data_IF_338865711917
#
_entry.id   IF_338865711917
#
_cell.length_a   1.000
_cell.length_b   1.000
_cell.length_c   1.000
_cell.angle_alpha   90.00
_cell.angle_beta   90.00
_cell.angle_gamma   90.00
#
_symmetry.space_group_name_H-M   'P 1'
#
loop_
_entity.id
_entity.type
_entity.pdbx_description
1 polymer ?
#
# COMPACT_ATOMS: atom_id res chain seq x y z
N UNK A 1 30.00 -12.24 5.11
CA UNK A 1 28.48 -13.01 3.99
C UNK A 1 28.45 -12.08 3.00
N UNK A 2 28.07 -12.17 2.20
CA UNK A 2 27.45 -10.94 1.20
C UNK A 2 25.99 -11.20 1.58
N UNK A 3 25.34 -10.04 2.13
CA UNK A 3 23.87 -10.00 1.98
C UNK A 3 23.17 -9.36 1.05
N UNK A 4 23.92 -9.74 -0.51
CA UNK A 4 24.01 -9.11 -1.72
C UNK A 4 22.70 -10.31 -1.85
N UNK A 5 22.41 -10.75 -3.74
CA UNK A 5 21.52 -11.19 -4.24
C UNK A 5 20.95 -12.70 -3.50
N UNK A 6 21.99 -13.04 -2.69
CA UNK A 6 22.08 -14.62 -1.52
C UNK A 6 20.92 -14.34 -0.20
N UNK A 7 20.99 -13.21 -0.08
CA UNK A 7 20.07 -12.73 0.87
C UNK A 7 18.58 -12.69 0.77
N UNK A 8 18.02 -12.58 -0.61
CA UNK A 8 16.99 -11.79 -1.17
C UNK A 8 16.14 -13.42 -1.81
N UNK A 9 17.21 -14.11 -2.31
CA UNK A 9 17.12 -15.72 -2.98
C UNK A 9 16.65 -16.60 -1.62
N UNK A 10 17.48 -16.37 -0.49
CA UNK A 10 16.80 -16.85 0.77
C UNK A 10 15.07 -16.91 1.19
N UNK A 11 15.09 -15.32 1.20
CA UNK A 11 13.77 -14.37 1.87
C UNK A 11 12.78 -14.85 0.92
N UNK A 12 13.02 -15.28 -0.26
CA UNK A 12 11.93 -15.38 -1.48
C UNK A 12 11.55 -16.50 -1.15
N UNK A 13 11.97 -17.80 -1.15
CA UNK A 13 12.13 -18.91 -0.75
C UNK A 13 10.91 -19.36 0.42
N UNK A 14 11.38 -19.09 0.80
CA UNK A 14 10.09 -19.00 2.50
C UNK A 14 9.08 -18.74 2.23
N UNK A 15 8.01 -19.10 1.61
CA UNK A 15 6.73 -18.83 1.39
C UNK A 15 6.08 -17.95 2.48
N UNK A 16 6.01 -17.06 2.70
CA UNK A 16 4.84 -16.09 3.90
C UNK A 16 3.72 -15.42 3.11
N UNK A 17 3.10 -16.07 2.22
CA UNK A 17 1.85 -16.25 1.30
C UNK A 17 0.77 -15.51 2.77
N UNK A 18 0.41 -14.46 2.47
CA UNK A 18 -0.95 -14.12 3.59
C UNK A 18 -2.05 -13.79 2.52
N UNK A 19 -3.35 -14.16 2.99
CA UNK A 19 -3.29 -15.43 4.34
C UNK A 19 -3.05 -16.75 3.65
N UNK A 20 -2.72 -17.39 4.62
CA UNK A 20 -2.47 -17.54 5.89
C UNK A 20 -1.33 -16.62 6.90
N UNK A 21 -0.35 -16.22 5.97
CA UNK A 21 0.75 -15.73 6.76
C UNK A 21 1.89 -16.74 6.80
N UNK A 22 2.83 -16.35 7.42
CA UNK A 22 4.24 -17.35 8.26
C UNK A 22 5.31 -16.86 8.41
N UNK A 23 5.00 -15.71 8.42
CA UNK A 23 6.04 -14.58 8.71
C UNK A 23 6.78 -14.42 9.85
N UNK A 24 7.08 -15.84 10.84
CA UNK A 24 7.61 -16.37 12.02
C UNK A 24 9.02 -16.78 11.08
N UNK A 25 8.92 -17.67 9.72
CA UNK A 25 9.60 -17.96 9.23
C UNK A 25 11.10 -16.95 8.53
N UNK A 26 10.22 -15.88 8.24
CA UNK A 26 11.26 -14.56 7.65
C UNK A 26 12.26 -13.86 9.21
N UNK A 27 11.14 -14.01 10.06
CA UNK A 27 12.00 -13.98 11.74
C UNK A 27 12.96 -14.65 12.18
N UNK A 28 13.20 -15.83 11.73
CA UNK A 28 13.98 -17.08 11.78
C UNK A 28 15.22 -16.80 11.15
N UNK A 29 15.12 -16.78 9.82
CA UNK A 29 15.93 -15.74 8.98
C UNK A 29 16.57 -14.96 9.24
N UNK A 30 16.10 -13.79 9.90
CA UNK A 30 16.53 -12.22 9.98
C UNK A 30 17.50 -12.60 11.61
N UNK A 31 16.53 -13.11 12.18
CA UNK A 31 17.32 -13.49 13.67
C UNK A 31 18.72 -14.30 13.41
N UNK A 32 18.82 -15.46 12.44
CA UNK A 32 20.35 -16.04 12.59
C UNK A 32 21.07 -15.12 11.95
N UNK A 33 21.01 -14.18 11.27
CA UNK A 33 21.48 -12.91 10.61
C UNK A 33 22.34 -12.47 12.14
N UNK A 34 20.88 -11.57 12.65
CA UNK A 34 21.48 -10.70 13.82
C UNK A 34 22.47 -11.44 14.89
N UNK A 35 21.86 -12.84 15.14
CA UNK A 35 22.66 -13.46 16.32
C UNK A 35 24.23 -13.73 15.83
N UNK A 36 24.29 -13.98 14.23
CA UNK A 36 25.82 -14.13 13.55
C UNK A 36 26.87 -12.70 13.49
N UNK A 37 25.75 -11.46 14.10
CA UNK A 37 26.51 -10.35 13.70
C UNK A 37 26.52 -9.89 15.34
N UNK A 38 26.26 -10.22 16.48
CA UNK A 38 26.24 -10.20 17.61
C UNK A 38 25.31 -8.67 17.80
N UNK A 39 23.88 -8.84 16.57
CA UNK A 39 23.05 -8.11 17.04
C UNK A 39 22.41 -8.05 18.10
N UNK A 40 22.03 -7.72 18.95
CA UNK A 40 20.67 -7.44 20.09
C UNK A 40 19.34 -6.88 18.73
N UNK A 41 18.54 -7.51 19.35
CA UNK A 41 17.05 -7.88 18.38
C UNK A 41 15.52 -8.06 19.44
N UNK A 42 14.90 -7.57 19.21
CA UNK A 42 13.65 -8.17 19.71
C UNK A 42 12.77 -9.04 18.66
N UNK A 43 11.76 -9.94 18.67
CA UNK A 43 10.42 -10.39 17.88
C UNK A 43 9.48 -10.74 19.05
N UNK A 44 8.18 -10.63 17.95
CA UNK A 44 7.37 -11.14 19.03
C UNK A 44 6.04 -11.66 17.32
N UNK A 45 5.34 -12.81 18.11
CA UNK A 45 4.02 -13.27 17.15
C UNK A 45 2.69 -12.84 18.05
N UNK A 46 2.29 -11.75 16.75
CA UNK A 46 1.26 -11.11 17.01
C UNK A 46 -0.13 -12.40 16.67
N UNK A 47 0.01 -13.42 16.29
CA UNK A 47 -1.16 -14.67 16.25
C UNK A 47 0.19 -15.74 15.58
N UNK A 48 -0.25 -16.98 15.76
CA UNK A 48 0.44 -17.71 14.74
C UNK A 48 0.91 -17.85 13.36
N UNK A 49 2.31 -17.72 13.59
CA UNK A 49 3.29 -17.48 12.23
C UNK A 49 3.09 -16.14 11.75
N UNK A 50 2.10 -15.36 12.36
CA UNK A 50 2.60 -13.92 12.41
C UNK A 50 3.79 -13.43 13.24
N UNK A 51 4.70 -13.55 12.94
CA UNK A 51 6.06 -12.95 13.32
C UNK A 51 6.58 -11.37 12.53
N UNK A 52 6.88 -11.12 13.80
CA UNK A 52 7.74 -9.55 13.62
C UNK A 52 8.97 -9.66 14.15
N UNK A 53 10.06 -8.75 13.85
CA UNK A 53 11.04 -8.57 14.45
C UNK A 53 11.81 -7.27 14.26
N UNK A 54 12.12 -6.35 15.36
CA UNK A 54 13.22 -5.12 15.23
C UNK A 54 14.52 -5.04 16.27
N UNK A 55 15.33 -4.44 15.74
CA UNK A 55 16.90 -4.18 15.94
C UNK A 55 17.36 -2.95 16.29
N UNK A 56 18.11 -2.53 16.80
CA UNK A 56 18.59 -1.25 17.20
C UNK A 56 19.68 -1.24 17.07
N UNK A 57 20.33 0.22 15.85
CA UNK A 57 21.65 0.25 16.41
C UNK A 57 21.71 1.26 17.24
N UNK A 58 22.54 1.89 18.67
CA UNK A 58 22.41 3.13 19.09
C UNK A 58 23.50 4.10 18.35
N UNK A 59 22.71 5.25 18.54
CA UNK A 59 23.71 6.78 17.59
C UNK A 59 23.42 7.59 18.72
N UNK A 60 23.44 9.00 18.74
CA UNK A 60 23.06 10.10 19.03
C UNK A 60 22.01 10.61 19.00
N UNK A 61 21.80 12.06 19.74
CA UNK A 61 20.90 12.14 20.64
C UNK A 61 19.80 13.08 18.69
N UNK A 62 20.49 13.02 17.92
CA UNK A 62 18.88 13.49 16.70
C UNK A 62 17.81 12.14 17.00
N UNK A 63 16.67 12.18 16.74
CA UNK A 63 15.25 11.37 16.35
C UNK A 63 15.65 10.18 15.27
N UNK A 64 15.33 9.09 15.96
CA UNK A 64 15.72 7.86 15.56
C UNK A 64 15.04 7.71 13.73
N UNK A 65 16.29 6.71 12.93
CA UNK A 65 15.36 6.34 11.75
C UNK A 65 14.94 5.66 11.49
N UNK A 66 13.66 5.09 11.21
CA UNK A 66 13.35 3.34 10.67
C UNK A 66 13.25 3.42 9.58
N UNK A 67 13.97 1.74 9.42
CA UNK A 67 14.04 1.24 8.06
C UNK A 67 13.02 -0.01 8.30
N UNK A 68 11.48 0.47 7.26
CA UNK A 68 10.68 -0.75 7.33
C UNK A 68 10.87 -1.47 6.51
N UNK A 69 10.37 -2.39 6.60
CA UNK A 69 9.43 -3.20 5.34
C UNK A 69 8.80 -4.37 6.05
N UNK A 70 7.69 -5.37 5.19
CA UNK A 70 6.61 -5.91 5.25
C UNK A 70 7.52 -7.15 5.03
N UNK A 71 7.20 -8.33 5.40
CA UNK A 71 7.61 -9.76 5.29
C UNK A 71 7.00 -10.73 4.52
N UNK A 72 5.47 -10.66 4.58
CA UNK A 72 4.59 -11.37 3.97
C UNK A 72 4.01 -10.70 2.12
N UNK A 73 3.86 -11.79 1.83
CA UNK A 73 3.08 -11.57 0.19
C UNK A 73 2.03 -12.00 -0.02
N UNK A 74 1.69 -11.37 -1.49
CA UNK A 74 0.29 -11.86 -1.73
C UNK A 74 0.39 -13.26 -2.19
N UNK A 75 -0.63 -14.19 -2.71
CA UNK A 75 -1.03 -15.24 -3.42
C UNK A 75 -0.49 -15.31 -4.94
N UNK A 76 0.53 -16.41 -5.09
CA UNK A 76 0.82 -16.36 -6.74
C UNK A 76 0.25 -17.50 -7.11
N UNK A 77 -0.74 -17.67 -8.19
CA UNK A 77 -1.19 -18.43 -9.06
C UNK A 77 -0.22 -18.88 -9.97
N UNK A 78 0.68 -20.12 -9.80
CA UNK A 78 1.33 -20.60 -10.81
C UNK A 78 1.27 -20.69 -12.24
N UNK A 79 -0.05 -21.10 -12.45
CA UNK A 79 -0.81 -20.57 -14.04
C UNK A 79 -0.21 -19.53 -14.94
N UNK A 80 -0.03 -18.46 -14.19
CA UNK A 80 0.27 -16.84 -14.78
C UNK A 80 1.84 -16.95 -14.68
N UNK A 81 3.00 -17.60 -14.27
CA UNK A 81 3.85 -17.49 -14.31
C UNK A 81 4.47 -18.48 -15.20
N UNK A 82 5.74 -17.94 -15.45
CA UNK A 82 6.73 -18.89 -16.09
C UNK A 82 8.27 -19.36 -15.75
N UNK A 83 7.97 -19.41 -14.24
CA UNK A 83 8.68 -19.81 -13.67
C UNK A 83 8.01 -20.09 -12.02
N UNK A 84 8.39 -21.02 -11.43
CA UNK A 84 8.34 -20.97 -9.81
C UNK A 84 8.51 -20.20 -9.16
N UNK A 85 7.10 -19.06 -8.50
CA UNK A 85 6.54 -18.09 -8.22
C UNK A 85 7.77 -17.93 -7.07
N UNK A 86 7.86 -18.96 -6.22
CA UNK A 86 8.42 -19.08 -4.77
C UNK A 86 10.01 -19.50 -4.96
N UNK A 87 11.01 -19.36 -6.30
CA UNK A 87 11.50 -20.03 -6.37
C UNK A 87 13.23 -19.39 -5.73
N UNK A 88 12.96 -17.65 -5.81
CA UNK A 88 14.04 -16.69 -5.61
C UNK A 88 15.27 -17.18 -6.62
N UNK A 89 15.26 -17.85 -7.88
CA UNK A 89 16.51 -18.17 -8.36
C UNK A 89 16.76 -17.34 -9.53
N UNK A 90 18.10 -17.33 -9.16
CA UNK A 90 18.90 -15.82 -9.68
C UNK A 90 18.83 -16.00 -11.35
N UNK A 91 18.42 -15.42 -12.48
CA UNK A 91 18.38 -15.87 -14.10
C UNK A 91 18.81 -14.46 -14.35
N UNK A 92 19.97 -14.40 -15.17
CA UNK A 92 20.81 -13.77 -15.84
C UNK A 92 20.63 -12.06 -15.06
N UNK A 93 21.00 -12.19 -14.21
CA UNK A 93 21.52 -11.24 -13.01
C UNK A 93 20.05 -10.81 -12.19
N UNK A 94 19.11 -11.16 -12.59
CA UNK A 94 17.49 -11.28 -12.09
C UNK A 94 17.28 -11.95 -11.19
N UNK A 95 16.67 -11.41 -9.21
CA UNK A 95 15.76 -12.48 -8.92
C UNK A 95 14.22 -13.05 -9.30
N UNK A 96 14.02 -14.09 -9.11
CA UNK A 96 12.81 -14.47 -9.78
C UNK A 96 11.94 -14.96 -8.74
N UNK A 97 11.00 -14.05 -8.52
CA UNK A 97 9.93 -14.80 -7.19
C UNK A 97 9.18 -13.51 -7.14
N UNK A 98 8.12 -14.40 -6.41
CA UNK A 98 7.19 -13.29 -5.39
C UNK A 98 8.03 -12.51 -4.70
N UNK A 99 7.78 -11.08 -4.20
CA UNK A 99 8.00 -10.47 -2.99
C UNK A 99 9.41 -9.89 -3.65
N UNK A 100 9.82 -10.50 -4.97
CA UNK A 100 11.05 -9.71 -5.04
C UNK A 100 11.47 -8.32 -5.50
N UNK A 101 10.24 -7.78 -5.66
CA UNK A 101 10.11 -6.62 -5.95
C UNK A 101 8.98 -6.07 -4.63
N UNK A 102 7.94 -6.92 -4.25
CA UNK A 102 6.96 -6.25 -3.28
C UNK A 102 7.43 -7.07 -2.43
N UNK A 103 7.77 -6.98 -1.01
CA UNK A 103 8.58 -5.69 -1.00
C UNK A 103 10.17 -6.38 -0.20
N UNK A 104 10.58 -7.69 -0.36
CA UNK A 104 11.76 -8.60 0.28
C UNK A 104 12.73 -7.96 -0.26
N UNK A 105 12.89 -7.43 -1.85
CA UNK A 105 14.25 -7.00 -2.25
C UNK A 105 14.34 -5.58 -1.49
N UNK A 106 13.60 -4.68 -1.28
CA UNK A 106 13.91 -3.29 -0.69
C UNK A 106 14.06 -3.87 0.92
N UNK A 107 13.73 -5.17 1.57
CA UNK A 107 13.65 -5.50 3.01
C UNK A 107 15.41 -5.74 2.63
N UNK A 108 15.90 -6.65 2.04
CA UNK A 108 17.26 -7.18 1.99
C UNK A 108 18.07 -5.87 1.81
N UNK A 109 17.80 -4.59 1.32
CA UNK A 109 18.54 -3.79 0.85
C UNK A 109 18.66 -2.70 2.19
N UNK A 110 17.62 -2.63 2.54
CA UNK A 110 17.63 -1.79 4.11
C UNK A 110 18.45 -2.66 5.09
N UNK A 111 18.11 -4.13 5.44
CA UNK A 111 19.17 -4.99 6.08
C UNK A 111 20.80 -4.95 5.84
N UNK A 112 20.97 -4.97 4.29
CA UNK A 112 22.66 -4.53 4.11
C UNK A 112 23.02 -3.32 4.40
N UNK A 113 21.99 -1.92 4.42
CA UNK A 113 22.72 -0.80 5.02
C UNK A 113 22.72 -0.94 6.37
N UNK A 114 22.01 -1.78 7.12
CA UNK A 114 21.69 -1.76 8.45
C UNK A 114 23.24 -2.56 9.14
N UNK A 115 23.48 -3.42 8.48
CA UNK A 115 24.88 -4.51 8.69
C UNK A 115 25.91 -3.85 8.14
N UNK A 116 25.68 -2.80 7.11
CA UNK A 116 27.05 -1.85 6.75
C UNK A 116 27.72 -0.72 7.89
N UNK A 117 26.26 -0.30 8.44
CA UNK A 117 26.35 0.89 9.61
C UNK A 117 26.64 0.28 10.80
N UNK A 118 26.42 -0.89 10.82
CA UNK A 118 26.74 -1.82 12.59
C UNK A 118 28.31 -2.23 12.32
N UNK A 119 28.62 -2.83 11.33
CA UNK A 119 30.09 -3.15 10.48
C UNK A 119 30.84 -1.97 11.07
N UNK A 120 30.92 -0.97 10.27
CA UNK A 120 31.39 0.76 10.50
C UNK A 120 31.96 0.56 11.47
N UNK A 121 31.51 0.51 12.52
CA UNK A 121 32.02 1.13 14.21
C UNK A 121 32.22 2.52 13.98
N UNK A 122 31.60 3.48 12.95
CA UNK A 122 31.56 5.10 13.07
C UNK A 122 30.60 5.23 14.35
N UNK A 123 31.12 6.85 14.58
CA UNK A 123 29.43 6.90 15.56
C UNK A 123 28.80 7.96 14.72
N UNK A 124 27.14 7.43 15.07
CA UNK A 124 26.06 7.75 14.14
C UNK A 124 25.77 8.88 14.84
N UNK A 125 24.89 9.78 14.40
CA UNK A 125 24.18 11.35 14.87
C UNK A 125 22.89 10.68 15.28
N UNK A 126 21.98 9.62 15.16
CA UNK A 126 20.93 9.46 15.72
C UNK A 126 21.14 7.27 15.52
N UNK A 127 19.78 6.93 16.32
CA UNK A 127 20.06 5.61 16.01
C UNK A 127 18.65 5.32 15.04
N UNK A 128 19.28 3.89 15.01
CA UNK A 128 18.85 3.22 13.02
C UNK A 128 17.90 1.58 14.07
N UNK A 129 16.99 1.92 13.10
CA UNK A 129 15.61 1.15 14.00
C UNK A 129 16.13 0.25 12.30
N UNK A 130 15.93 -1.03 12.98
CA UNK A 130 15.31 -2.27 11.49
C UNK A 130 13.89 -2.46 11.77
N UNK A 131 13.03 -2.92 11.19
CA UNK A 131 12.18 -3.20 11.38
C UNK A 131 11.27 -4.07 10.33
N UNK A 132 10.98 -5.27 10.30
CA UNK A 132 10.40 -6.12 9.68
C UNK A 132 9.22 -6.63 9.82
N UNK A 133 7.90 -6.22 9.30
CA UNK A 133 6.48 -6.65 9.96
C UNK A 133 5.62 -7.57 8.88
N UNK A 134 4.83 -8.34 9.66
CA UNK A 134 4.00 -9.35 9.08
C UNK A 134 2.76 -8.40 8.47
N UNK A 135 1.77 -9.21 7.88
CA UNK A 135 0.72 -8.40 7.33
C UNK A 135 0.02 -7.07 6.76
N UNK A 136 0.88 -6.86 5.78
CA UNK A 136 1.29 -5.51 5.29
C UNK A 136 0.22 -5.26 4.28
N UNK A 137 -0.05 -6.63 3.60
CA UNK A 137 -0.82 -7.75 1.85
C UNK A 137 -2.27 -7.77 2.21
N UNK A 138 -2.55 -7.64 4.12
CA UNK A 138 -3.93 -7.57 4.24
C UNK A 138 -4.12 -6.95 5.22
N UNK A 139 -3.48 -5.62 5.60
CA UNK A 139 -4.20 -4.38 6.19
C UNK A 139 -3.23 -4.36 7.10
N UNK A 140 -1.81 -5.35 7.66
CA UNK A 140 -1.30 -4.86 8.83
C UNK A 140 -1.52 -5.12 9.93
N UNK A 141 -2.52 -5.44 10.45
CA UNK A 141 -3.30 -5.97 11.95
C UNK A 141 -2.19 -6.89 12.87
N UNK A 142 -1.93 -7.27 12.07
CA UNK A 142 -0.88 -8.90 12.64
C UNK A 142 0.50 -8.16 12.67
N UNK A 143 1.07 -6.66 11.89
CA UNK A 143 1.99 -6.37 11.54
C UNK A 143 2.07 -5.09 12.15
N UNK A 144 2.53 -3.88 11.33
CA UNK A 144 2.64 -2.56 12.12
C UNK A 144 1.48 -2.23 13.22
N UNK A 145 0.53 -2.34 12.54
CA UNK A 145 -0.53 -1.95 13.63
C UNK A 145 -0.81 -2.84 15.05
N UNK A 146 -0.14 -3.83 15.10
CA UNK A 146 0.03 -4.73 16.51
C UNK A 146 1.35 -4.48 17.14
N UNK A 147 2.10 -4.04 16.33
CA UNK A 147 3.57 -3.36 16.89
C UNK A 147 3.20 -2.07 17.74
N UNK A 148 2.54 -1.25 17.22
CA UNK A 148 2.54 0.25 17.49
C UNK A 148 1.44 0.03 19.09
N UNK A 149 -0.02 -0.87 18.74
CA UNK A 149 -0.37 -0.75 20.22
C UNK A 149 0.77 -1.69 21.21
N UNK A 150 1.66 -2.74 20.90
CA UNK A 150 1.58 -3.92 21.70
C UNK A 150 2.70 -4.01 22.12
N UNK A 151 4.33 -2.85 21.04
CA UNK A 151 5.53 -2.87 20.96
C UNK A 151 5.65 -1.80 21.22
N UNK A 152 5.17 -0.82 21.90
CA UNK A 152 5.93 1.23 21.10
C UNK A 152 6.64 1.21 21.66
N UNK A 153 7.87 0.36 22.10
CA UNK A 153 9.51 0.74 22.69
C UNK A 153 10.15 0.42 21.30
N UNK A 154 9.72 -0.59 20.03
CA UNK A 154 9.99 -0.78 19.00
C UNK A 154 10.53 0.93 18.54
N UNK A 155 9.59 1.50 18.49
CA UNK A 155 9.51 2.97 18.23
C UNK A 155 10.01 3.91 18.70
N UNK A 156 10.84 4.00 19.61
CA UNK A 156 11.19 4.69 20.59
C UNK A 156 11.80 5.91 20.46
N UNK A 157 11.97 7.50 20.34
CA UNK A 157 12.53 7.89 19.63
C UNK A 157 12.70 8.43 18.26
N UNK A 158 11.70 8.08 17.80
CA UNK A 158 11.75 7.70 16.07
C UNK A 158 10.99 8.95 15.53
N UNK A 159 11.45 9.85 14.98
CA UNK A 159 10.84 10.85 13.73
C UNK A 159 10.63 10.46 12.50
N UNK A 160 11.55 9.92 12.00
CA UNK A 160 11.83 9.45 10.93
C UNK A 160 11.62 7.67 10.42
N UNK A 161 10.80 7.64 9.23
CA UNK A 161 10.25 6.60 8.52
C UNK A 161 11.00 6.53 6.76
N UNK A 162 11.51 5.34 6.55
CA UNK A 162 11.80 4.80 5.62
C UNK A 162 11.53 3.11 4.81
N UNK A 163 10.25 3.32 3.97
CA UNK A 163 9.21 2.31 3.70
C UNK A 163 9.39 2.26 2.19
N UNK A 164 8.66 1.02 1.67
CA UNK A 164 8.25 1.20 0.14
C UNK A 164 7.88 2.32 -0.31
N UNK A 165 7.77 2.49 -1.75
CA UNK A 165 6.97 3.70 -2.27
C UNK A 165 7.75 4.38 -3.07
N UNK A 166 7.36 5.18 -4.18
CA UNK A 166 7.93 6.15 -4.91
C UNK A 166 9.15 5.33 -6.31
N UNK A 167 9.22 6.12 -6.89
CA UNK A 167 10.22 4.95 -7.86
C UNK A 167 11.64 5.46 -8.66
N UNK A 168 12.35 5.09 -9.09
CA UNK A 168 13.38 6.08 -10.33
C UNK A 168 13.09 5.61 -11.66
N UNK A 169 12.81 5.96 -12.33
CA UNK A 169 12.77 6.12 -14.01
C UNK A 169 13.29 6.52 -14.84
N UNK A 170 13.66 6.03 -15.88
CA UNK A 170 14.18 6.97 -16.89
C UNK A 170 13.22 7.63 -18.11
N UNK A 171 13.82 8.71 -18.56
CA UNK A 171 13.28 9.40 -19.73
C UNK A 171 14.54 9.88 -20.38
N UNK A 172 13.43 10.77 -21.62
CA UNK A 172 14.48 11.04 -22.57
C UNK A 172 15.84 11.83 -22.09
N UNK A 173 15.62 13.00 -20.80
CA UNK A 173 15.86 13.64 -20.40
C UNK A 173 17.02 13.35 -19.09
N UNK A 174 16.96 12.32 -18.93
CA UNK A 174 17.58 11.73 -17.94
C UNK A 174 17.04 10.72 -17.08
N UNK A 175 17.49 10.61 -15.71
CA UNK A 175 16.98 9.54 -14.53
C UNK A 175 15.62 10.80 -13.83
N UNK A 176 14.91 10.53 -13.48
CA UNK A 176 14.14 11.03 -12.57
C UNK A 176 13.53 10.07 -11.79
N UNK A 177 13.38 10.75 -10.28
CA UNK A 177 13.43 10.36 -8.72
C UNK A 177 11.42 10.35 -8.59
N UNK A 178 11.31 9.50 -7.80
CA UNK A 178 9.67 10.00 -7.05
C UNK A 178 9.81 9.44 -5.73
N UNK A 179 9.18 10.08 -4.34
CA UNK A 179 9.54 9.67 -3.42
C UNK A 179 7.68 9.72 -2.90
N UNK A 180 7.12 8.82 -2.27
CA UNK A 180 5.69 8.43 -2.10
C UNK A 180 5.84 9.67 -0.43
N UNK A 181 4.85 10.53 -0.93
CA UNK A 181 5.28 11.49 1.11
C UNK A 181 3.47 11.35 1.28
N UNK A 182 2.61 10.96 0.32
CA UNK A 182 1.41 9.86 1.12
C UNK A 182 0.38 9.50 0.35
N UNK A 183 -0.38 8.78 0.60
CA UNK A 183 -1.22 7.89 0.00
C UNK A 183 -2.76 7.91 -0.13
N UNK A 184 -3.82 7.38 -1.01
CA UNK A 184 -4.71 7.31 -0.56
C UNK A 184 -5.38 6.74 0.65
N UNK A 185 -6.56 6.56 1.22
CA UNK A 185 -6.50 6.01 2.92
C UNK A 185 -7.55 5.00 2.29
N UNK A 186 -7.69 3.76 2.43
CA UNK A 186 -8.04 2.46 2.39
C UNK A 186 -9.71 2.81 3.08
N UNK A 187 -10.70 2.02 2.35
CA UNK A 187 -12.01 1.76 3.21
C UNK A 187 -12.84 0.74 2.49
N UNK A 188 -12.43 -0.18 2.81
CA UNK A 188 -13.25 -1.72 2.94
C UNK A 188 -14.78 -2.05 3.14
N UNK A 189 -15.34 -1.70 2.30
CA UNK A 189 -16.82 -1.91 3.17
C UNK A 189 -17.51 -3.57 2.65
N UNK A 190 -18.27 -3.31 3.07
CA UNK A 190 -19.54 -5.05 3.11
C UNK A 190 -20.73 -4.35 3.03
N UNK A 191 -21.31 -4.30 2.03
CA UNK A 191 -23.04 -4.39 1.82
C UNK A 191 -23.37 -5.35 2.07
N UNK A 192 -24.30 -5.39 3.43
CA UNK A 192 -25.60 -6.62 3.93
C UNK A 192 -26.79 -6.27 3.01
N UNK A 193 -27.60 -7.32 2.86
CA UNK A 193 -28.82 -7.38 2.86
C UNK A 193 -29.42 -8.87 3.29
N UNK A 194 -31.03 -8.48 3.83
CA UNK A 194 -31.42 -9.34 4.38
C UNK A 194 -32.78 -9.17 3.99
N UNK A 195 -33.49 -9.84 3.47
CA UNK A 195 -34.83 -10.23 2.95
C UNK A 195 -35.43 -11.26 3.55
N UNK A 196 -37.19 -11.66 2.86
CA UNK A 196 -37.98 -13.17 3.10
C UNK A 196 -37.24 -13.88 1.83
N UNK A 197 -36.71 -14.75 1.76
CA UNK A 197 -36.72 -16.19 1.38
C UNK A 197 -37.50 -16.35 0.27
N UNK A 198 -37.84 -17.23 -0.71
CA UNK A 198 -38.70 -17.58 -1.67
C UNK A 198 -38.67 -18.32 -3.45
N UNK A 199 -39.75 -18.30 -3.35
CA UNK A 199 -39.71 -19.21 -4.68
C UNK A 199 -39.02 -18.69 -6.34
N UNK A 200 -38.93 -18.58 -6.71
CA UNK A 200 -38.21 -18.01 -8.27
C UNK A 200 -39.28 -17.62 -9.30
N UNK A 201 -40.31 -18.79 -9.23
CA UNK A 201 -41.18 -18.29 -10.13
C UNK A 201 -42.29 -17.31 -9.36
N UNK A 202 -42.06 -16.84 -8.21
CA UNK A 202 -42.97 -15.99 -7.56
C UNK A 202 -42.32 -14.77 -6.73
N UNK A 203 -41.96 -13.94 -7.95
CA UNK A 203 -40.82 -12.78 -7.72
C UNK A 203 -41.97 -11.38 -6.46
N UNK A 204 -41.14 -11.14 -5.73
CA UNK A 204 -41.58 -10.51 -4.64
C UNK A 204 -41.16 -9.09 -5.30
N UNK A 205 -41.19 -7.50 -4.85
CA UNK A 205 -40.94 -6.61 -5.20
C UNK A 205 -39.37 -5.99 -5.00
N UNK A 206 -38.70 -6.69 -4.13
CA UNK A 206 -37.18 -6.65 -3.65
C UNK A 206 -37.15 -8.25 -3.34
N UNK A 207 -35.87 -8.54 -2.82
CA UNK A 207 -35.15 -9.65 -2.82
C UNK A 207 -33.57 -9.13 -2.02
N UNK A 208 -33.14 -10.03 -1.02
CA UNK A 208 -31.76 -9.75 -0.89
C UNK A 208 -30.64 -9.26 -1.83
N UNK A 209 -31.13 -10.09 -2.98
CA UNK A 209 -30.31 -10.25 -4.27
C UNK A 209 -30.49 -8.33 -4.56
N UNK A 210 -32.00 -8.50 -5.47
CA UNK A 210 -32.47 -7.07 -5.71
C UNK A 210 -31.75 -5.43 -5.12
N UNK A 211 -31.72 -5.61 -3.51
CA UNK A 211 -31.48 -4.37 -2.86
C UNK A 211 -29.91 -4.47 -3.04
N UNK A 212 -28.68 -5.23 -2.97
CA UNK A 212 -27.98 -5.30 -3.22
C UNK A 212 -26.78 -4.67 -4.67
N UNK A 213 -28.22 -5.01 -5.78
CA UNK A 213 -27.43 -4.44 -7.10
C UNK A 213 -28.36 -2.99 -7.01
N UNK A 214 -29.24 -2.90 -6.46
CA UNK A 214 -29.82 -1.70 -6.55
C UNK A 214 -28.49 -0.45 -5.86
N UNK A 215 -27.90 -1.29 -4.72
CA UNK A 215 -27.38 -0.45 -4.09
C UNK A 215 -25.50 -0.21 -4.65
N UNK A 216 -25.30 -0.89 -4.97
CA UNK A 216 -23.80 -1.01 -5.94
C UNK A 216 -24.32 -0.35 -7.61
N UNK A 217 -25.30 -0.82 -7.94
CA UNK A 217 -26.01 0.57 -9.08
C UNK A 217 -25.90 1.97 -9.08
N UNK A 218 -26.29 2.49 -7.64
CA UNK A 218 -26.19 3.48 -7.15
C UNK A 218 -24.64 4.55 -6.92
N UNK A 219 -24.07 3.23 -6.11
CA UNK A 219 -22.49 3.50 -5.77
C UNK A 219 -22.00 3.92 -7.49
N UNK A 220 -21.77 3.28 -8.10
CA UNK A 220 -21.22 3.15 -9.42
C UNK A 220 -21.63 4.31 -10.26
N UNK A 221 -23.40 4.43 -10.27
CA UNK A 221 -23.79 6.03 -11.23
C UNK A 221 -23.52 7.22 -10.27
N UNK A 222 -22.81 6.95 -9.07
CA UNK A 222 -22.65 8.43 -7.97
C UNK A 222 -21.20 8.48 -8.02
N UNK A 223 -20.32 8.50 -9.06
CA UNK A 223 -18.93 9.45 -8.47
C UNK A 223 -18.95 10.24 -7.93
N UNK A 224 -17.80 10.33 -7.23
CA UNK A 224 -17.61 11.24 -5.52
C UNK A 224 -17.23 12.93 -6.71
N UNK A 225 -17.05 14.03 -6.25
CA UNK A 225 -16.87 14.97 -6.97
C UNK A 225 -15.65 15.19 -7.03
N UNK A 226 -14.52 15.63 -7.65
CA UNK A 226 -13.63 15.86 -8.53
C UNK A 226 -12.58 17.29 -7.65
N UNK A 227 -11.31 17.13 -6.93
CA UNK A 227 -10.85 17.78 -6.65
C UNK A 227 -9.01 17.85 -5.88
N UNK A 228 -8.40 18.81 -6.14
CA UNK A 228 -7.04 18.55 -6.42
C UNK A 228 -6.36 18.82 -4.86
N UNK A 229 -5.87 18.01 -4.55
CA UNK A 229 -5.34 18.67 -3.28
C UNK A 229 -3.44 18.86 -3.71
N UNK A 230 -2.94 19.50 -2.64
CA UNK A 230 -1.55 20.16 -3.34
C UNK A 230 -0.26 19.42 -3.37
N UNK A 231 -0.68 18.01 -3.19
CA UNK A 231 0.31 17.15 -3.10
C UNK A 231 0.27 16.73 -4.61
N UNK A 232 -1.23 16.24 -4.63
CA UNK A 232 -1.84 15.87 -6.31
C UNK A 232 -1.26 16.59 -7.74
N UNK A 233 -1.36 17.94 -6.85
CA UNK A 233 -1.63 18.99 -8.12
C UNK A 233 0.00 19.40 -8.41
N UNK A 234 1.40 18.83 -7.65
CA UNK A 234 2.44 19.35 -7.90
C UNK A 234 2.52 17.69 -8.91
N UNK A 235 2.16 16.55 -8.06
CA UNK A 235 2.40 15.26 -8.91
C UNK A 235 1.87 15.46 -10.79
N UNK A 236 0.78 16.00 -10.97
CA UNK A 236 0.47 16.34 -12.16
C UNK A 236 1.31 17.84 -12.91
N UNK A 237 1.77 18.37 -12.34
CA UNK A 237 2.44 19.30 -12.97
C UNK A 237 4.00 18.10 -13.26
N UNK A 238 4.85 17.80 -12.66
CA UNK A 238 5.50 17.04 -12.94
C UNK A 238 5.70 15.94 -13.69
N UNK A 239 4.66 15.45 -13.81
CA UNK A 239 4.29 14.04 -14.72
C UNK A 239 4.00 14.79 -16.08
N UNK A 240 3.91 16.49 -16.05
CA UNK A 240 3.19 16.53 -17.69
C UNK A 240 4.46 17.05 -17.79
N UNK A 241 5.36 16.88 -17.36
CA UNK A 241 7.12 17.49 -18.50
C UNK A 241 6.98 16.25 -19.26
N UNK A 242 7.24 15.07 -18.98
CA UNK A 242 7.32 13.94 -19.54
C UNK A 242 5.51 13.56 -21.13
N UNK A 243 4.87 13.90 -20.73
CA UNK A 243 3.55 14.17 -21.70
C UNK A 243 3.59 14.82 -23.26
N UNK A 244 3.00 13.96 -23.89
CA UNK A 244 3.10 15.01 -25.49
C UNK A 244 1.34 15.53 -24.95
N UNK A 245 1.46 16.73 -26.39
CA UNK A 245 -0.20 17.44 -26.10
C UNK A 245 -1.26 16.82 -26.67
N UNK A 246 -2.69 16.61 -26.29
CA UNK A 246 -2.54 17.62 -25.46
C UNK A 246 -2.38 17.47 -24.20
N UNK A 247 -2.51 16.31 -23.59
CA UNK A 247 -2.49 15.89 -22.03
C UNK A 247 -1.29 16.69 -21.49
N UNK A 248 -0.16 16.94 -22.15
CA UNK A 248 0.89 18.46 -21.26
C UNK A 248 0.02 19.16 -20.69
N UNK A 249 -0.69 19.93 -21.56
CA UNK A 249 -1.11 21.28 -21.20
C UNK A 249 -2.25 21.25 -19.89
N UNK A 250 -2.98 20.26 -20.26
CA UNK A 250 -4.12 19.40 -19.61
C UNK A 250 -3.92 19.18 -18.16
N UNK A 251 -2.18 19.01 -17.41
CA UNK A 251 -1.96 18.08 -16.67
C UNK A 251 -1.49 19.33 -16.13
N UNK A 252 -0.91 20.47 -16.77
CA UNK A 252 -0.40 21.75 -16.23
C UNK A 252 -1.61 22.40 -15.61
N UNK A 253 -2.78 21.92 -15.71
CA UNK A 253 -4.24 23.01 -15.68
C UNK A 253 -5.15 21.82 -14.91
N UNK A 254 -4.48 21.52 -14.16
CA UNK A 254 -5.11 19.67 -14.10
C UNK A 254 -6.69 20.52 -12.89
N UNK A 255 -6.12 21.92 -11.89
CA UNK A 255 -7.48 22.03 -11.30
C UNK A 255 -8.41 22.70 -11.88
N UNK A 256 -8.37 23.22 -13.24
CA UNK A 256 -9.19 23.79 -14.18
C UNK A 256 -9.94 22.71 -14.85
N UNK A 257 -9.08 21.73 -15.24
CA UNK A 257 -9.53 20.55 -16.29
C UNK A 257 -10.13 19.80 -15.60
N UNK A 258 -10.04 19.15 -14.18
CA UNK A 258 -11.31 18.68 -12.95
C UNK A 258 -12.92 19.10 -13.43
N UNK A 259 -12.85 19.93 -13.72
CA UNK A 259 -14.26 20.90 -14.19
C UNK A 259 -15.21 20.46 -15.41
N UNK A 260 -14.25 19.75 -16.72
CA UNK A 260 -14.76 19.12 -17.79
C UNK A 260 -14.86 17.69 -17.38
N UNK A 261 -16.19 17.30 -17.55
CA UNK A 261 -16.79 15.91 -17.48
C UNK A 261 -15.94 14.93 -19.25
N UNK A 262 -15.43 15.77 -20.06
CA UNK A 262 -14.70 14.96 -21.26
C UNK A 262 -13.87 14.76 -21.01
N UNK A 263 -12.73 15.77 -20.53
CA UNK A 263 -11.83 15.41 -20.08
C UNK A 263 -11.61 14.49 -18.83
N UNK A 264 -12.47 14.56 -18.34
CA UNK A 264 -12.47 13.74 -16.65
C UNK A 264 -12.60 11.74 -17.27
N UNK A 265 -13.84 11.77 -18.54
CA UNK A 265 -13.29 10.86 -19.06
C UNK A 265 -12.38 10.15 -19.86
N UNK A 266 -11.64 11.01 -20.57
CA UNK A 266 -10.28 10.96 -21.56
C UNK A 266 -9.18 10.67 -20.21
N UNK A 267 -8.74 11.39 -18.86
CA UNK A 267 -8.20 10.97 -18.26
C UNK A 267 -8.47 10.05 -17.48
N UNK A 268 -9.41 8.82 -17.18
CA UNK A 268 -9.94 8.03 -16.80
C UNK A 268 -9.41 6.75 -17.80
N UNK A 269 -9.49 7.08 -19.26
CA UNK A 269 -9.36 5.85 -20.34
C UNK A 269 -7.52 5.96 -20.27
N UNK A 270 -6.88 7.23 -20.17
CA UNK A 270 -5.66 7.52 -20.18
C UNK A 270 -4.82 6.65 -19.47
N UNK A 271 -5.10 7.29 -17.96
CA UNK A 271 -4.73 7.09 -17.12
C UNK A 271 -5.63 6.98 -15.79
N UNK A 272 -6.09 5.69 -15.50
CA UNK A 272 -7.17 5.37 -14.46
C UNK A 272 -6.20 5.75 -13.09
N UNK A 273 -4.73 5.61 -12.82
CA UNK A 273 -4.24 5.92 -11.64
C UNK A 273 -4.22 7.53 -11.51
N UNK A 274 -4.17 8.25 -12.90
CA UNK A 274 -4.02 9.69 -12.31
C UNK A 274 -5.39 10.72 -12.17
N UNK A 275 -6.76 9.44 -13.02
CA UNK A 275 -8.17 10.06 -12.50
C UNK A 275 -8.22 9.63 -11.03
N UNK A 276 -8.14 8.26 -10.73
CA UNK A 276 -8.27 8.15 -8.95
C UNK A 276 -7.33 9.12 -7.97
N UNK A 277 -6.11 9.83 -8.77
CA UNK A 277 -5.69 10.77 -7.41
C UNK A 277 -6.62 11.66 -7.55
N UNK A 278 -7.51 12.43 -8.44
CA UNK A 278 -8.85 13.51 -8.45
C UNK A 278 -9.94 13.32 -7.66
N UNK A 279 -9.91 12.25 -7.22
CA UNK A 279 -11.31 11.95 -6.12
C UNK A 279 -11.26 10.78 -5.64
N UNK A 280 -12.12 10.70 -4.49
CA UNK A 280 -12.27 9.14 -3.98
C UNK A 280 -13.15 8.05 -4.94
N UNK A 281 -12.39 7.32 -4.59
CA UNK A 281 -12.82 5.94 -5.17
C UNK A 281 -13.64 4.35 -5.22
N UNK A 282 -14.71 3.94 -5.23
CA UNK A 282 -15.02 2.68 -5.03
C UNK A 282 -14.73 1.60 -6.15
N UNK A 283 -14.47 0.34 -5.90
CA UNK A 283 -14.53 -0.47 -7.31
C UNK A 283 -14.99 -1.39 -6.96
N UNK A 284 -16.08 -2.24 -6.97
CA UNK A 284 -17.02 -3.31 -6.73
C UNK A 284 -16.14 -4.31 -6.90
N UNK A 285 -15.84 -5.17 -6.14
CA UNK A 285 -14.33 -6.58 -6.25
C UNK A 285 -15.13 -7.82 -5.76
N UNK A 286 -15.97 -7.66 -5.26
CA UNK A 286 -16.73 -9.24 -4.58
C UNK A 286 -18.28 -9.34 -4.54
N UNK A 287 -19.41 -10.03 -4.68
CA UNK A 287 -20.32 -10.44 -4.25
C UNK A 287 -21.06 -11.60 -4.18
N UNK A 288 -22.01 -11.90 -3.39
CA UNK A 288 -22.59 -13.54 -3.18
C UNK A 288 -24.06 -13.20 -2.89
N UNK A 289 -24.82 -13.80 -3.68
CA UNK A 289 -26.37 -13.76 -2.96
C UNK A 289 -26.98 -15.47 -3.47
N UNK A 290 -27.12 -16.63 -3.19
CA UNK A 290 -28.17 -17.13 -3.13
C UNK A 290 -27.19 -18.75 -4.18
N UNK A 291 -27.36 -19.74 -4.13
CA UNK A 291 -27.20 -21.22 -4.70
C UNK A 291 -27.64 -21.66 -5.26
N UNK A 292 -28.88 -20.90 -5.59
CA UNK A 292 -30.17 -22.18 -6.66
C UNK A 292 -30.42 -21.43 -6.92
N UNK A 293 -31.00 -21.39 -9.03
CA UNK A 293 -31.45 -20.66 -9.44
C UNK A 293 -32.71 -19.90 -9.41
N UNK A 294 -33.59 -21.60 -8.66
CA UNK A 294 -35.33 -21.32 -8.56
C UNK A 294 -35.74 -20.80 -6.67
N UNK A 295 -34.36 -20.43 -6.13
CA UNK A 295 -34.67 -20.18 -4.82
C UNK A 295 -34.37 -18.86 -4.68
N UNK A 296 -35.04 -17.73 -3.98
CA UNK A 296 -34.73 -16.24 -3.31
C UNK A 296 -33.93 -16.46 -2.19
N UNK A 297 -32.58 -16.05 -2.10
CA UNK A 297 -31.84 -16.30 -1.12
C UNK A 297 -32.19 -15.40 -0.11
N UNK A 298 -32.32 -15.65 1.34
CA UNK A 298 -32.72 -14.69 2.68
C UNK A 298 -31.51 -13.60 3.10
N UNK A 299 -30.12 -13.84 2.47
CA UNK A 299 -29.10 -12.96 2.40
C UNK A 299 -28.46 -12.63 1.00
N UNK A 300 -27.76 -11.72 1.06
CA UNK A 300 -26.67 -11.62 0.00
C UNK A 300 -26.04 -10.27 0.51
N UNK A 301 -24.72 -10.10 0.02
CA UNK A 301 -23.38 -9.35 0.36
C UNK A 301 -22.89 -8.80 -0.90
N UNK A 302 -22.00 -7.67 -1.10
CA UNK A 302 -21.53 -7.56 -1.76
C UNK A 302 -19.58 -6.77 -1.13
N UNK A 303 -18.61 -6.71 -1.53
CA UNK A 303 -17.55 -5.65 -0.88
C UNK A 303 -17.20 -4.78 -2.16
N UNK A 304 -16.78 -4.04 -1.32
CA UNK A 304 -16.42 -2.99 -2.27
C UNK A 304 -15.11 -2.17 -1.48
N UNK A 305 -14.18 -2.20 -2.34
CA UNK A 305 -12.50 -1.38 -2.01
C UNK A 305 -12.86 0.08 -2.75
N UNK A 306 -13.08 0.86 -1.90
CA UNK A 306 -13.21 2.46 -1.92
C UNK A 306 -11.70 2.93 -1.30
N UNK A 307 -11.11 4.33 -2.00
CA UNK A 307 -10.17 4.66 -1.93
C UNK A 307 -10.36 6.04 -1.91
N UNK A 308 -10.31 6.72 -0.35
CA UNK A 308 -10.45 8.25 -0.48
C UNK A 308 -9.11 8.84 0.04
N UNK A 309 -9.54 10.22 -0.17
CA UNK A 309 -8.28 11.39 -0.70
C UNK A 309 -7.55 11.33 0.87
N UNK A 310 -6.28 11.80 0.67
CA UNK A 310 -5.88 11.62 2.07
C UNK A 310 -6.21 13.07 3.11
N UNK A 311 -6.81 13.81 2.62
CA UNK A 311 -7.46 14.62 3.48
C UNK A 311 -8.85 14.24 4.06
N UNK A 312 -9.29 13.62 3.75
CA UNK A 312 -10.25 12.61 4.17
C UNK A 312 -10.31 12.15 5.42
N UNK A 313 -12.37 11.80 5.91
CA UNK A 313 -12.42 11.16 7.38
C UNK A 313 -12.77 9.75 6.91
N UNK A 314 -12.44 8.21 7.25
CA UNK A 314 -12.97 7.63 6.92
C UNK A 314 -14.45 6.96 7.31
N UNK A 315 -14.85 7.69 8.51
CA UNK A 315 -16.14 8.24 9.19
C UNK A 315 -16.97 8.82 8.25
N UNK A 316 -16.77 10.22 7.91
CA UNK A 316 -17.49 11.17 7.77
C UNK A 316 -18.08 10.49 5.77
N UNK A 317 -16.70 9.58 5.19
CA UNK A 317 -17.00 9.05 4.04
C UNK A 317 -17.43 8.00 3.88
N UNK A 318 -18.06 6.58 5.18
CA UNK A 318 -18.87 5.47 5.42
C UNK A 318 -20.11 6.20 5.73
N UNK A 319 -20.70 7.61 6.43
CA UNK A 319 -21.94 8.31 6.68
C UNK A 319 -22.54 8.37 5.33
N UNK A 320 -21.26 9.30 4.48
CA UNK A 320 -21.64 9.43 2.69
C UNK A 320 -22.62 8.37 2.12
N UNK A 321 -22.06 7.13 1.86
CA UNK A 321 -22.14 6.01 1.06
C UNK A 321 -23.15 5.61 1.90
N UNK A 322 -23.48 5.44 3.24
CA UNK A 322 -24.74 5.42 3.92
C UNK A 322 -25.88 6.07 3.30
N UNK A 323 -26.11 7.51 3.70
CA UNK A 323 -26.58 8.25 2.70
C UNK A 323 -27.02 8.58 1.48
N UNK A 324 -26.18 7.61 0.83
CA UNK A 324 -26.61 7.73 -0.61
C UNK A 324 -27.27 6.59 -1.30
N UNK A 325 -27.17 4.99 -0.09
CA UNK A 325 -28.29 4.17 -0.53
C UNK A 325 -29.13 3.66 0.65
N UNK A 326 -29.15 4.57 1.14
CA UNK A 326 -30.30 4.68 2.70
C UNK A 326 -31.68 4.08 2.20
N UNK A 327 -32.18 4.33 0.72
CA UNK A 327 -34.02 3.85 0.75
C UNK A 327 -33.14 2.04 0.04
N UNK A 328 -32.20 1.46 -0.31
CA UNK A 328 -32.48 0.55 -0.55
C UNK A 328 -32.38 -0.73 0.24
N UNK A 329 -32.30 0.01 1.54
CA UNK A 329 -32.67 -1.24 3.05
C UNK A 329 -31.57 -2.23 3.14
N UNK A 330 -30.09 -1.38 2.50
CA UNK A 330 -28.75 -2.35 3.10
C UNK A 330 -28.02 -1.64 4.22
N UNK A 331 -27.41 -2.45 4.98
CA UNK A 331 -26.64 -2.25 5.76
C UNK A 331 -24.96 -2.26 5.21
N UNK A 332 -24.38 -1.11 5.48
CA UNK A 332 -22.44 -0.80 5.60
C UNK A 332 -21.61 -1.45 6.87
N UNK A 333 -21.02 -2.28 6.13
CA UNK A 333 -20.62 -2.90 7.63
C UNK A 333 -18.50 -2.10 6.90
N UNK A 334 -18.14 -1.85 7.85
CA UNK A 334 -16.78 -1.54 7.48
C UNK A 334 -15.45 -2.89 7.98
N UNK A 335 -14.77 -3.64 6.97
CA UNK A 335 -13.86 -4.38 7.15
C UNK A 335 -12.88 -4.13 7.55
N UNK A 336 -12.12 -3.01 6.88
CA UNK A 336 -10.59 -2.15 6.67
C UNK A 336 -10.62 -0.99 6.87
N UNK A 337 -10.62 0.07 7.84
CA UNK A 337 -9.89 1.38 7.63
C UNK A 337 -8.96 2.02 8.30
N UNK A 338 -8.24 2.67 6.72
CA UNK A 338 -6.77 3.48 7.12
C UNK A 338 -6.59 4.36 7.47
N UNK A 339 -5.51 4.70 8.03
CA UNK A 339 -5.15 6.32 8.66
C UNK A 339 -4.89 7.23 7.72
N UNK A 340 -5.26 8.35 7.72
CA UNK A 340 -4.79 9.33 6.59
C UNK A 340 -3.27 9.40 7.29
N UNK A 341 -1.94 9.70 6.78
CA UNK A 341 -0.65 10.01 6.63
C UNK A 341 -0.07 11.05 5.38
N UNK A 342 0.69 12.18 5.67
CA UNK A 342 1.63 12.85 5.06
C UNK A 342 2.80 12.98 5.67
N UNK A 343 3.86 13.19 4.79
CA UNK A 343 5.03 13.47 5.56
C UNK A 343 5.63 14.94 4.26
N UNK A 344 6.04 15.71 5.12
CA UNK A 344 6.19 16.98 4.58
C UNK A 344 7.31 16.70 3.91
N UNK A 345 7.57 18.06 2.64
CA UNK A 345 8.84 17.55 1.58
C UNK A 345 10.07 18.87 2.14
N UNK A 346 9.95 19.50 3.33
CA UNK A 346 10.88 20.08 3.64
C UNK A 346 11.54 19.63 5.07
N UNK A 347 11.24 17.85 5.43
CA UNK A 347 11.96 17.09 6.24
C UNK A 347 13.40 16.90 5.91
N UNK A 348 14.07 16.55 7.23
CA UNK A 348 15.79 16.19 7.07
C UNK A 348 15.83 15.21 6.19
N UNK A 349 15.11 14.20 6.08
CA UNK A 349 14.88 12.98 5.34
C UNK A 349 15.01 13.12 3.72
N UNK A 350 13.62 14.10 3.80
CA UNK A 350 13.40 14.25 2.51
C UNK A 350 14.45 14.94 1.63
N UNK A 351 15.30 16.20 2.16
CA UNK A 351 16.35 17.00 1.90
C UNK A 351 17.32 15.91 1.67
N UNK A 352 18.26 15.12 2.48
CA UNK A 352 18.82 14.28 2.34
C UNK A 352 18.95 13.41 1.31
N UNK A 353 17.71 12.89 1.06
CA UNK A 353 17.55 12.03 -0.31
C UNK A 353 17.67 12.85 -1.77
N UNK A 354 17.46 13.89 -1.74
CA UNK A 354 17.39 15.14 -2.71
C UNK A 354 18.83 15.78 -3.08
N UNK A 355 19.38 16.19 -2.02
CA UNK A 355 21.14 15.86 -1.88
C UNK A 355 21.92 14.70 -2.50
N UNK A 356 21.48 13.27 -2.23
CA UNK A 356 21.90 12.16 -2.21
C UNK A 356 22.05 12.23 -4.35
N UNK A 357 20.73 12.57 -4.41
CA UNK A 357 20.22 11.93 -6.00
C UNK A 357 21.23 13.81 -6.75
N UNK A 358 20.95 14.69 -6.04
CA UNK A 358 21.39 15.66 -7.25
C UNK A 358 23.31 15.60 -7.21
N UNK A 359 23.57 15.03 -6.07
CA UNK A 359 25.22 14.96 -6.21
C UNK A 359 25.44 13.29 -6.96
N UNK A 360 24.87 12.36 -6.58
CA UNK A 360 24.92 11.08 -7.79
C UNK A 360 24.41 10.71 -8.90
N UNK A 361 23.10 11.65 -9.22
CA UNK A 361 22.79 11.69 -10.51
C UNK A 361 22.13 13.17 -10.79
N UNK A 362 23.56 13.92 -11.23
CA UNK A 362 23.51 14.98 -11.67
C UNK A 362 22.14 15.38 -12.90
N UNK A 363 21.35 16.81 -13.19
CA UNK A 363 20.43 16.56 -13.90
C UNK A 363 18.84 15.89 -13.53
N UNK A 364 19.26 14.89 -12.68
CA UNK A 364 18.43 14.17 -12.09
C UNK A 364 17.10 15.03 -11.21
N UNK A 365 16.11 14.69 -11.18
CA UNK A 365 14.92 15.51 -10.18
C UNK A 365 14.39 14.41 -9.25
N UNK A 366 13.94 15.02 -8.04
CA UNK A 366 13.33 13.93 -6.97
C UNK A 366 11.77 14.96 -7.10
N UNK A 367 10.75 14.30 -7.60
CA UNK A 367 9.31 14.45 -7.00
C UNK A 367 8.54 13.74 -6.21
N UNK A 368 7.80 14.24 -5.22
CA UNK A 368 6.85 14.08 -4.35
C UNK A 368 5.99 13.08 -5.22
N UNK A 369 5.43 11.84 -4.59
CA UNK A 369 4.27 11.22 -5.41
C UNK A 369 3.01 11.04 -4.46
N UNK A 370 1.90 10.71 -4.91
CA UNK A 370 0.68 10.22 -4.04
C UNK A 370 0.51 9.02 -4.53
N UNK A 371 0.35 7.93 -3.79
CA UNK A 371 -0.14 6.36 -4.48
C UNK A 371 -1.01 6.20 -4.34
N UNK A 372 -2.02 5.69 -4.79
CA UNK A 372 -3.40 5.02 -5.01
C UNK A 372 -3.32 3.46 -3.92
N UNK A 373 -2.62 3.51 -3.73
CA UNK A 373 -2.57 2.13 -2.63
C UNK A 373 -2.16 2.62 -1.63
N UNK A 374 -1.96 2.03 -0.66
CA UNK A 374 -1.18 1.87 0.60
C UNK A 374 -0.08 1.19 1.08
N UNK A 375 0.32 1.67 2.58
CA UNK A 375 1.21 0.46 2.35
C UNK A 375 1.36 0.91 4.26
N UNK A 376 2.19 0.67 5.29
CA UNK A 376 2.42 0.39 6.68
C UNK A 376 3.22 1.79 7.24
N UNK A 377 2.82 2.95 6.16
CA UNK A 377 3.60 4.31 6.65
C UNK A 377 2.50 4.81 7.38
N UNK A 378 1.22 4.10 7.35
CA UNK A 378 -0.06 5.52 7.02
C UNK A 378 -0.64 5.06 8.89
#
# INVERSE_FOLDING_TARGET
MHVSLVGSEMCIRDSTISPPGNESRAVDFLAAIFDAEGIEYDSAESAPGRGNIWARIKGGDKPALILLHHSDVVPANEEYWDFDPLSGEIVDGYIQGRGALDMKGLGISHLANFLKLHRSNKPLNRDIIYIAAADEESGGKYGMGWLVENRPEAFEGAELLLNEGGSGFRSKDGIGFSIEVTQKIPVWLRLNSVDQPGHGSSPRTTSSVSRIVEALNIIWNSPFDPRIIPEVDRVFSDRSEGLEEPFKSKYKDIKNMIQDPIFMKELQEFSPSSHALTRNTCSLTRMNGGVKINVVPPTAWAEIDCRILPDNKPEEFIEQIEDLIKDTGVEVEPLMLGFPGSSPTNSELYQAIEDFISTNYPGSKLSPSVSTGFTDSR
#
